data_IF_408079424683
#
_entry.id   IF_408079424683
#
_cell.length_a   1.000
_cell.length_b   1.000
_cell.length_c   1.000
_cell.angle_alpha   90.00
_cell.angle_beta   90.00
_cell.angle_gamma   90.00
#
_symmetry.space_group_name_H-M   'P 1'
#
loop_
_entity.id
_entity.type
_entity.pdbx_description
1 polymer ?
#
# COMPACT_ATOMS: atom_id res chain seq x y z
N UNK A 1 -0.42 29.50 -1.64
CA UNK A 1 -0.02 29.23 -0.58
C UNK A 1 -1.96 28.27 -0.63
N UNK A 2 -1.74 26.53 -1.09
CA UNK A 2 -3.32 26.36 -1.04
C UNK A 2 -4.09 26.28 0.37
N UNK A 3 -5.21 26.13 0.58
CA UNK A 3 -5.74 26.38 1.52
C UNK A 3 -5.95 24.81 2.28
N UNK A 4 -5.00 24.02 2.06
CA UNK A 4 -4.87 22.74 2.75
C UNK A 4 -4.25 23.26 4.16
N UNK A 5 -2.93 24.17 4.28
CA UNK A 5 -2.34 24.53 5.06
C UNK A 5 -3.60 25.27 6.39
N UNK A 6 -4.41 25.98 6.20
CA UNK A 6 -5.20 26.93 7.12
C UNK A 6 -6.34 25.91 7.83
N UNK A 7 -6.86 24.60 6.59
CA UNK A 7 -7.94 23.85 7.35
C UNK A 7 -7.66 22.21 8.19
N UNK A 8 -7.65 22.88 9.53
CA UNK A 8 -7.12 21.58 10.88
C UNK A 8 -8.45 20.57 10.62
N UNK A 9 -9.05 20.49 9.90
CA UNK A 9 -10.03 19.49 9.75
C UNK A 9 -9.71 18.73 8.99
N UNK A 10 -8.96 19.23 7.21
CA UNK A 10 -8.89 18.48 6.88
C UNK A 10 -6.90 17.66 7.06
N UNK A 11 -6.24 18.59 7.74
CA UNK A 11 -5.27 18.24 7.90
C UNK A 11 -5.57 17.09 8.74
N UNK A 12 -6.54 16.61 10.10
CA UNK A 12 -6.89 15.95 11.07
C UNK A 12 -7.75 14.37 10.00
N UNK A 13 -8.37 14.65 9.32
CA UNK A 13 -8.48 13.60 8.03
C UNK A 13 -7.48 12.59 7.63
N UNK A 14 -6.48 13.43 7.13
CA UNK A 14 -5.40 13.34 6.42
C UNK A 14 -4.42 12.23 7.50
N UNK A 15 -4.17 13.04 8.57
CA UNK A 15 -4.15 12.20 9.80
C UNK A 15 -3.95 10.70 9.90
N UNK A 16 -5.79 10.78 9.96
CA UNK A 16 -6.60 9.84 9.82
C UNK A 16 -6.46 8.59 9.04
N UNK A 17 -6.76 9.36 7.99
CA UNK A 17 -6.26 7.94 6.68
C UNK A 17 -5.16 7.45 6.53
N UNK A 18 -4.06 8.07 7.10
CA UNK A 18 -2.58 8.01 7.38
C UNK A 18 -2.32 6.79 7.95
N UNK A 19 -3.01 7.37 9.60
CA UNK A 19 -2.78 6.21 10.49
C UNK A 19 -3.37 4.39 9.91
N UNK A 20 -4.87 4.70 9.53
CA UNK A 20 -5.51 3.73 9.17
C UNK A 20 -4.61 2.93 7.60
N UNK A 21 -4.02 3.41 6.88
CA UNK A 21 -2.85 2.68 6.32
C UNK A 21 -2.01 2.35 6.34
N UNK A 22 -1.05 3.13 7.44
CA UNK A 22 -0.31 2.61 8.16
C UNK A 22 -0.28 1.34 9.12
N UNK A 23 -1.61 1.25 9.75
CA UNK A 23 -2.29 -0.09 10.43
C UNK A 23 -2.36 -1.32 9.37
N UNK A 24 -2.82 -0.75 7.90
CA UNK A 24 -3.13 -2.01 6.78
C UNK A 24 -1.57 -2.17 6.37
N UNK A 25 -0.89 -1.62 5.92
CA UNK A 25 0.79 -1.38 5.95
C UNK A 25 1.36 -3.16 6.80
N UNK A 26 1.08 -2.60 8.56
CA UNK A 26 1.80 -3.40 9.27
C UNK A 26 1.17 -4.99 9.16
N UNK A 27 -0.08 -4.86 9.40
CA UNK A 27 -0.93 -6.27 9.39
C UNK A 27 -0.75 -6.51 7.82
N UNK A 28 -0.49 -6.29 6.51
CA UNK A 28 -0.38 -6.94 5.51
C UNK A 28 1.11 -7.58 5.73
N UNK A 29 2.29 -6.53 5.87
CA UNK A 29 3.30 -7.05 6.56
C UNK A 29 3.60 -8.30 7.12
N UNK A 30 2.80 -8.28 8.41
CA UNK A 30 3.41 -9.15 9.32
C UNK A 30 2.12 -10.65 8.66
N UNK A 31 1.16 -10.24 8.45
CA UNK A 31 0.25 -11.21 7.95
C UNK A 31 1.52 -12.14 6.56
N UNK A 32 1.68 -11.60 5.76
CA UNK A 32 2.61 -12.31 4.69
C UNK A 32 4.24 -12.87 5.67
N UNK A 33 4.56 -11.95 6.30
CA UNK A 33 5.89 -12.97 7.03
C UNK A 33 5.52 -13.90 7.96
N UNK A 34 4.56 -13.72 8.26
CA UNK A 34 3.92 -15.35 9.31
C UNK A 34 3.39 -16.63 8.79
N UNK A 35 2.49 -15.96 7.35
CA UNK A 35 2.01 -17.01 6.40
C UNK A 35 2.91 -17.78 5.81
N UNK A 36 3.57 -17.17 4.92
CA UNK A 36 4.82 -17.48 4.22
C UNK A 36 6.04 -17.88 4.09
N UNK A 37 6.55 -16.87 5.57
CA UNK A 37 7.85 -16.77 5.43
C UNK A 37 9.28 -16.11 4.77
N UNK A 38 8.36 -15.00 3.50
CA UNK A 38 9.04 -15.30 2.00
C UNK A 38 9.74 -17.16 1.58
N UNK A 39 9.08 -17.76 1.81
CA UNK A 39 9.45 -19.20 1.41
C UNK A 39 8.61 -19.31 0.31
N UNK A 40 9.46 -20.08 -0.80
CA UNK A 40 8.54 -20.50 -2.10
C UNK A 40 7.63 -21.33 -1.97
N UNK A 41 8.00 -22.59 -1.28
CA UNK A 41 7.62 -23.39 -0.84
C UNK A 41 6.22 -23.75 0.07
N UNK A 42 6.50 -22.74 0.49
CA UNK A 42 5.23 -22.48 1.75
C UNK A 42 3.94 -21.88 0.68
N UNK A 43 4.19 -21.11 -0.25
CA UNK A 43 3.01 -20.24 -1.06
C UNK A 43 3.11 -21.11 -2.40
N UNK A 44 3.62 -22.00 -2.63
CA UNK A 44 2.88 -22.96 -3.53
C UNK A 44 2.23 -23.93 -2.83
N UNK A 45 2.77 -24.47 -1.71
CA UNK A 45 1.53 -25.64 -1.11
C UNK A 45 0.15 -24.68 -0.95
N UNK A 46 0.16 -23.26 -0.59
CA UNK A 46 -0.65 -22.54 -0.31
C UNK A 46 -1.88 -22.10 -1.10
N UNK A 47 -1.25 -22.40 -2.67
CA UNK A 47 -2.14 -22.37 -3.87
C UNK A 47 -2.00 -23.70 -4.80
N UNK A 48 -1.40 -24.42 -4.75
CA UNK A 48 -1.57 -25.95 -5.29
C UNK A 48 -2.00 -26.80 -4.24
N UNK A 49 -1.41 -26.74 -2.84
CA UNK A 49 -2.15 -27.39 -2.13
C UNK A 49 -0.68 -28.65 -1.40
N UNK A 50 -0.90 -29.29 -0.29
CA UNK A 50 0.47 -29.81 -0.32
C UNK A 50 -0.58 -31.75 0.06
N UNK A 51 -0.01 -32.75 -0.48
CA UNK A 51 -0.22 -33.97 0.41
C UNK A 51 0.61 -34.52 1.65
N UNK A 52 -0.59 -35.05 2.48
CA UNK A 52 0.22 -34.91 3.81
C UNK A 52 -0.43 -36.61 4.25
N UNK A 53 0.51 -37.41 5.09
CA UNK A 53 0.12 -38.61 5.93
C UNK A 53 -1.21 -38.99 6.10
N UNK A 54 -1.79 -37.99 6.23
CA UNK A 54 -3.43 -37.75 7.15
C UNK A 54 -4.13 -37.12 6.14
N UNK A 55 -4.08 -37.12 5.26
CA UNK A 55 -5.04 -36.24 3.78
C UNK A 55 -4.18 -34.52 3.64
N UNK A 56 -3.78 -34.03 2.35
CA UNK A 56 -3.61 -33.20 1.92
C UNK A 56 -4.48 -31.93 2.17
N UNK A 57 -4.13 -30.94 2.05
CA UNK A 57 -4.86 -29.39 1.98
C UNK A 57 -5.83 -29.82 0.23
N UNK A 58 -6.31 -29.65 0.10
CA UNK A 58 -6.58 -29.47 -1.89
C UNK A 58 -6.33 -27.70 -2.18
N UNK A 59 -5.96 -27.76 -3.70
CA UNK A 59 -5.37 -26.34 -4.07
C UNK A 59 -7.04 -25.48 -3.76
N UNK A 60 -6.42 -23.95 -3.85
CA UNK A 60 -7.48 -23.72 -3.69
C UNK A 60 -8.36 -23.19 -4.81
N UNK A 61 -9.69 -23.48 -4.65
CA UNK A 61 -10.12 -23.52 -5.76
C UNK A 61 -10.75 -22.20 -5.94
N UNK A 62 -11.62 -21.91 -7.54
CA UNK A 62 -11.47 -20.69 -8.15
C UNK A 62 -12.57 -19.65 -7.36
N UNK A 63 -13.41 -20.27 -6.72
CA UNK A 63 -14.54 -19.47 -5.91
C UNK A 63 -13.29 -18.72 -5.09
N UNK A 64 -13.03 -19.49 -4.00
CA UNK A 64 -11.72 -18.88 -2.94
C UNK A 64 -10.89 -17.68 -3.86
N UNK A 65 -10.32 -17.71 -5.00
CA UNK A 65 -9.54 -16.78 -5.68
C UNK A 65 -10.39 -16.28 -5.95
N UNK A 66 -11.36 -15.91 -6.23
CA UNK A 66 -12.60 -14.31 -6.66
C UNK A 66 -12.55 -13.99 -5.00
N UNK A 67 -12.95 -14.14 -4.22
CA UNK A 67 -13.15 -14.17 -2.59
C UNK A 67 -11.81 -13.24 -2.17
N UNK A 68 -10.73 -13.83 -2.53
CA UNK A 68 -9.66 -12.98 -1.96
C UNK A 68 -9.64 -11.92 -2.85
N UNK A 69 -10.04 -11.72 -4.32
CA UNK A 69 -9.18 -10.88 -5.23
C UNK A 69 -9.83 -9.89 -4.80
N UNK A 70 -11.96 -9.60 -5.05
CA UNK A 70 -12.69 -8.70 -5.39
C UNK A 70 -12.45 -7.88 -4.24
N UNK A 71 -12.33 -8.04 -2.77
CA UNK A 71 -11.79 -7.13 -1.82
C UNK A 71 -10.17 -6.29 -1.88
N UNK A 72 -9.54 -7.55 -2.49
CA UNK A 72 -8.08 -7.05 -2.67
C UNK A 72 -8.35 -5.57 -3.89
N UNK A 73 -8.78 -6.18 -4.82
CA UNK A 73 -8.84 -4.86 -5.73
C UNK A 73 -9.43 -4.00 -5.98
N UNK A 74 -10.68 -4.24 -5.08
CA UNK A 74 -11.06 -2.83 -4.62
C UNK A 74 -10.67 -1.89 -3.85
N UNK A 75 -10.04 -2.30 -2.54
CA UNK A 75 -9.47 -1.86 -1.58
C UNK A 75 -8.22 -1.43 -2.14
N UNK A 76 -7.47 -1.81 -3.15
CA UNK A 76 -5.84 -1.38 -3.58
C UNK A 76 -6.36 -0.11 -5.12
N UNK A 77 -7.67 -0.44 -5.39
CA UNK A 77 -8.51 0.90 -5.97
C UNK A 77 -8.61 1.81 -5.63
N UNK A 78 -9.53 2.40 -4.42
CA UNK A 78 -9.66 3.46 -3.77
C UNK A 78 -8.34 3.94 -2.41
N UNK A 79 -7.09 3.23 -1.88
CA UNK A 79 -6.63 3.51 -1.69
C UNK A 79 -5.40 3.84 -2.54
N UNK A 80 -4.72 3.49 -3.08
CA UNK A 80 -3.68 3.81 -4.25
C UNK A 80 -4.33 5.13 -5.11
N UNK A 81 -5.49 5.37 -5.35
CA UNK A 81 -6.17 6.50 -5.97
C UNK A 81 -6.26 7.64 -5.04
N UNK A 82 -6.38 7.44 -3.66
CA UNK A 82 -6.01 8.36 -2.67
C UNK A 82 -5.15 8.53 -2.08
N UNK A 83 -4.26 8.13 -1.88
CA UNK A 83 -2.29 8.02 -1.59
C UNK A 83 -1.78 8.95 -2.77
N UNK A 84 -2.22 8.21 -4.28
CA UNK A 84 -1.41 9.35 -5.30
C UNK A 84 -2.33 10.62 -5.64
N UNK A 85 -3.73 10.80 -5.46
CA UNK A 85 -4.05 12.01 -5.17
C UNK A 85 -3.42 12.94 -4.32
N UNK A 86 -3.49 12.29 -3.13
CA UNK A 86 -2.58 13.47 -1.46
C UNK A 86 -1.13 13.44 -2.39
N UNK A 87 -0.29 13.04 -3.25
CA UNK A 87 0.66 13.23 -3.78
C UNK A 87 0.99 14.27 -4.42
N UNK A 88 0.02 14.81 -5.22
CA UNK A 88 -0.15 16.11 -5.84
C UNK A 88 0.08 16.98 -5.50
N UNK A 89 -0.40 17.19 -3.98
CA UNK A 89 -0.10 18.58 -3.42
C UNK A 89 1.10 18.34 -2.68
N UNK A 90 2.07 17.29 -2.83
CA UNK A 90 3.36 17.46 -2.46
C UNK A 90 4.32 18.25 -3.19
N UNK A 91 5.49 19.26 -2.52
CA UNK A 91 6.10 19.83 -3.99
C UNK A 91 7.81 18.99 -4.19
N UNK A 92 7.14 18.05 -5.40
CA UNK A 92 8.20 16.69 -5.79
C UNK A 92 7.46 17.21 -7.13
N UNK A 93 9.22 16.43 -7.84
CA UNK A 93 9.59 16.46 -9.11
C UNK A 93 8.53 15.76 -9.59
N UNK A 94 7.84 16.25 -11.32
CA UNK A 94 6.60 15.85 -11.72
C UNK A 94 6.83 14.13 -11.70
N UNK A 95 8.52 13.92 -12.58
CA UNK A 95 8.95 12.41 -12.76
C UNK A 95 8.83 11.35 -12.03
N UNK A 96 9.43 12.09 -10.34
CA UNK A 96 9.15 10.70 -8.98
C UNK A 96 8.35 10.68 -9.12
N UNK A 97 7.09 11.65 -8.99
CA UNK A 97 5.66 11.61 -8.59
C UNK A 97 4.93 10.58 -9.58
N UNK A 98 4.97 10.67 -10.61
CA UNK A 98 4.73 9.60 -11.66
C UNK A 98 5.19 8.67 -11.69
N UNK A 99 6.50 7.90 -11.71
CA UNK A 99 6.99 6.61 -11.57
C UNK A 99 6.68 5.85 -9.58
N UNK A 100 6.53 6.75 -9.13
CA UNK A 100 5.84 6.26 -7.97
C UNK A 100 4.34 5.90 -7.67
N UNK A 101 3.47 6.55 -8.12
CA UNK A 101 2.28 6.13 -8.87
C UNK A 101 2.24 4.96 -9.69
N UNK A 102 2.47 4.76 -10.88
CA UNK A 102 3.29 3.81 -11.62
C UNK A 102 3.78 2.43 -10.98
N UNK A 103 4.59 2.59 -10.23
CA UNK A 103 5.10 1.88 -9.13
C UNK A 103 4.22 0.74 -8.27
N UNK A 104 3.58 1.75 -7.55
CA UNK A 104 2.78 1.19 -6.64
C UNK A 104 1.00 0.71 -7.25
N UNK A 105 0.87 1.07 -8.28
CA UNK A 105 -0.31 0.92 -8.95
C UNK A 105 0.16 -0.84 -9.90
N UNK A 106 1.18 -0.97 -9.78
CA UNK A 106 1.35 -1.70 -11.40
C UNK A 106 2.45 -3.21 -9.96
N UNK A 107 2.31 -2.89 -9.13
CA UNK A 107 2.83 -3.67 -8.11
C UNK A 107 1.88 -4.39 -7.35
N UNK A 108 0.80 -3.84 -7.24
CA UNK A 108 -0.11 -4.17 -6.46
C UNK A 108 -0.90 -4.95 -7.40
N UNK A 109 -1.09 -4.80 -8.46
CA UNK A 109 -1.85 -5.45 -9.22
C UNK A 109 -0.84 -6.94 -9.76
N UNK A 110 0.52 -6.92 -9.76
CA UNK A 110 1.21 -8.12 -9.90
C UNK A 110 1.23 -8.74 -8.85
N UNK A 111 0.77 -8.55 -7.82
CA UNK A 111 0.63 -8.85 -6.20
C UNK A 111 -0.49 -9.73 -5.83
N UNK A 112 -1.72 -9.36 -6.79
CA UNK A 112 -2.40 -9.77 -6.83
C UNK A 112 -2.74 -10.79 -8.03
N UNK A 113 -2.49 -10.56 -8.70
CA UNK A 113 -2.40 -11.37 -10.34
C UNK A 113 -1.44 -12.63 -10.02
N UNK A 114 -0.51 -12.45 -9.57
CA UNK A 114 0.44 -13.86 -9.10
C UNK A 114 0.13 -14.65 -8.79
N UNK A 115 -0.93 -14.67 -7.35
CA UNK A 115 -1.68 -15.74 -6.87
C UNK A 115 -2.52 -16.69 -8.21
N UNK A 116 -2.82 -15.33 -8.85
CA UNK A 116 -3.75 -16.63 -10.06
C UNK A 116 -2.47 -17.16 -10.94
N UNK A 117 -1.84 -16.56 -11.25
CA UNK A 117 -0.51 -17.47 -12.07
C UNK A 117 0.03 -18.63 -11.30
N UNK A 118 0.40 -18.40 -10.43
CA UNK A 118 0.79 -19.57 -9.23
C UNK A 118 -0.17 -20.97 -9.51
N UNK A 119 -1.40 -20.84 -9.44
CA UNK A 119 -2.37 -21.55 -9.61
C UNK A 119 -2.70 -22.20 -10.58
N UNK A 120 -3.07 -21.33 -11.95
CA UNK A 120 -3.27 -21.58 -13.12
C UNK A 120 -2.48 -21.75 -14.21
N UNK A 121 -1.11 -21.48 -13.94
CA UNK A 121 -0.28 -20.81 -15.36
C UNK A 121 1.00 -22.03 -14.50
N UNK A 122 2.03 -21.91 -13.69
CA UNK A 122 3.16 -22.56 -12.94
C UNK A 122 3.30 -21.99 -11.94
N UNK A 123 4.08 -22.81 -10.92
CA UNK A 123 4.41 -22.73 -9.73
C UNK A 123 5.64 -21.56 -9.72
N UNK A 124 6.28 -21.69 -10.48
CA UNK A 124 7.86 -20.55 -10.53
C UNK A 124 7.02 -18.89 -10.73
N UNK A 125 5.59 -18.78 -10.92
CA UNK A 125 5.51 -17.34 -10.41
C UNK A 125 4.86 -17.28 -8.93
N UNK A 126 5.58 -18.07 -8.34
CA UNK A 126 5.36 -17.83 -6.61
C UNK A 126 6.84 -16.54 -6.21
N UNK A 127 8.28 -16.45 -6.80
CA UNK A 127 8.83 -15.57 -6.84
C UNK A 127 8.51 -14.51 -7.65
N UNK A 128 7.24 -14.47 -8.74
CA UNK A 128 6.93 -12.89 -8.68
C UNK A 128 5.68 -12.80 -7.83
N UNK A 129 5.29 -13.06 -6.90
CA UNK A 129 3.92 -12.99 -5.87
C UNK A 129 5.30 -12.31 -4.88
N UNK A 130 6.59 -12.75 -4.50
CA UNK A 130 7.53 -12.51 -3.30
C UNK A 130 7.99 -11.68 -3.91
N UNK A 131 8.46 -10.93 -5.20
CA UNK A 131 8.65 -9.58 -5.58
C UNK A 131 8.01 -8.67 -5.77
N UNK A 132 6.94 -9.00 -6.37
CA UNK A 132 5.67 -8.24 -6.49
C UNK A 132 4.99 -7.43 -4.75
N UNK A 133 5.44 -8.43 -3.80
CA UNK A 133 5.31 -8.02 -2.65
C UNK A 133 5.88 -6.94 -2.21
N UNK A 134 7.28 -7.57 -2.06
CA UNK A 134 8.12 -6.30 -1.68
C UNK A 134 7.97 -4.99 -2.33
N UNK A 135 7.98 -5.02 -3.34
CA UNK A 135 8.17 -4.09 -4.19
C UNK A 135 6.54 -3.07 -3.76
N UNK A 136 5.30 -3.75 -3.74
CA UNK A 136 4.16 -2.99 -3.37
C UNK A 136 4.62 -2.47 -1.91
N UNK A 137 4.91 -3.51 -0.96
CA UNK A 137 5.53 -2.58 0.02
C UNK A 137 5.93 -1.76 0.78
N UNK A 138 7.46 -1.66 -0.41
CA UNK A 138 8.27 -1.07 -0.22
C UNK A 138 7.78 0.81 -0.83
N UNK A 139 7.38 0.42 -2.16
CA UNK A 139 6.52 1.82 -2.72
C UNK A 139 5.43 2.62 -1.69
N UNK A 140 4.59 1.59 -1.68
CA UNK A 140 3.61 1.90 -0.19
C UNK A 140 4.14 2.54 1.08
N UNK A 141 5.17 1.82 1.58
CA UNK A 141 6.37 2.86 2.92
C UNK A 141 6.90 3.96 2.45
N UNK A 142 7.31 4.24 1.19
CA UNK A 142 7.89 5.68 0.27
C UNK A 142 6.67 6.51 0.00
N UNK A 143 5.42 6.09 -0.42
CA UNK A 143 4.61 6.95 -0.13
C UNK A 143 3.81 7.70 1.00
N UNK A 144 3.38 6.69 2.38
CA UNK A 144 3.39 6.68 3.76
C UNK A 144 4.63 7.89 4.50
N UNK A 145 5.36 7.91 4.31
CA UNK A 145 6.51 8.84 4.78
C UNK A 145 6.60 9.82 4.27
N UNK A 146 6.32 10.24 2.97
CA UNK A 146 6.13 11.22 1.77
C UNK A 146 5.50 12.07 2.59
N UNK A 147 3.86 11.61 2.52
CA UNK A 147 2.63 12.15 2.82
C UNK A 147 3.02 12.79 3.92
N UNK A 148 3.52 11.47 5.34
CA UNK A 148 3.68 12.10 6.76
C UNK A 148 4.48 13.36 6.81
N UNK A 149 5.80 13.06 5.89
CA UNK A 149 6.46 14.49 5.90
C UNK A 149 5.95 15.75 5.52
N UNK A 150 5.41 15.57 4.57
CA UNK A 150 4.88 16.92 3.71
C UNK A 150 4.04 17.18 4.93
N UNK A 151 2.72 16.66 5.35
CA UNK A 151 2.37 17.07 6.06
C UNK A 151 2.26 17.99 7.58
N UNK A 152 3.39 17.21 8.12
CA UNK A 152 4.62 17.55 8.88
C UNK A 152 4.93 19.45 8.89
N UNK A 153 5.76 19.22 7.31
CA UNK A 153 5.65 20.46 7.10
C UNK A 153 5.26 21.59 6.92
N UNK A 154 3.91 21.00 6.12
CA UNK A 154 2.82 22.15 6.40
C UNK A 154 2.27 22.62 7.80
N UNK A 155 2.35 21.71 8.72
CA UNK A 155 2.12 22.35 9.92
C UNK A 155 2.80 22.85 10.74
N UNK A 156 4.45 23.15 10.32
CA UNK A 156 5.39 23.78 10.87
C UNK A 156 5.23 25.22 10.37
N UNK A 157 5.01 26.04 9.38
CA UNK A 157 4.76 26.75 8.51
C UNK A 157 3.74 28.06 9.07
N UNK A 158 2.87 27.06 9.38
CA UNK A 158 1.33 27.82 9.91
C UNK A 158 1.38 28.23 11.67
N UNK A 159 2.08 27.80 12.08
CA UNK A 159 2.54 28.48 13.41
C UNK A 159 3.64 29.57 13.55
N UNK A 160 4.49 29.75 12.32
CA UNK A 160 5.15 31.13 12.69
C UNK A 160 4.94 31.93 11.92
N UNK A 161 3.97 31.82 11.05
CA UNK A 161 3.05 33.14 10.35
C UNK A 161 1.96 33.58 11.51
N UNK A 162 1.51 33.53 12.29
CA UNK A 162 0.82 34.22 13.53
C UNK A 162 1.72 34.45 15.02
N UNK A 163 3.24 35.13 14.64
CA UNK A 163 3.46 36.20 15.44
C UNK A 163 2.69 37.37 15.63
N UNK A 164 2.53 37.94 16.40
CA UNK A 164 1.38 39.26 15.84
C UNK A 164 2.43 40.17 15.41
N UNK A 165 1.86 40.87 14.42
CA UNK A 165 2.81 42.46 14.11
C UNK A 165 2.01 43.07 15.08
N UNK A 166 2.92 43.58 15.71
CA UNK A 166 3.43 45.44 16.54
C UNK A 166 2.26 46.23 15.28
N UNK A 167 1.11 46.60 15.91
CA UNK A 167 0.00 47.86 15.75
C UNK A 167 1.19 48.71 15.82
N UNK A 168 1.97 49.50 15.26
CA UNK A 168 2.79 51.03 15.01
C UNK A 168 1.38 51.88 14.74
N UNK A 169 1.27 53.02 15.38
CA UNK A 169 0.60 54.03 15.87
C UNK A 169 0.33 54.82 14.12
#
# INVERSE_FOLDING_TARGET
MSDYEKNSMLRLITWLYLLFVALLFVVTLVGFIAHTGFDYKTIVEAYLGKQGPFGGTPPRSLRVMLEITHPHIFAYGVLLFMLSHLLFFVPMRRSIKATLVVVVFFSALLEEGSGWLVRFVHPVFAYLKIASFVVFQLSLAVLLVTLARALMRGGALGHMSQAPGVHKK
#
